data_IF_858256490694
#
_entry.id   IF_858256490694
#
_cell.length_a   1.000
_cell.length_b   1.000
_cell.length_c   1.000
_cell.angle_alpha   90.00
_cell.angle_beta   90.00
_cell.angle_gamma   90.00
#
_symmetry.space_group_name_H-M   'P 1'
#
loop_
_entity.id
_entity.type
_entity.pdbx_description
1 polymer ?
#
# COMPACT_ATOMS: atom_id res chain seq x y z
N UNK A 1 -34.67 14.12 20.21
CA UNK A 1 -32.93 15.13 20.37
C UNK A 1 -31.92 13.90 20.25
N UNK A 2 -31.58 13.68 19.06
CA UNK A 2 -30.78 12.37 19.04
C UNK A 2 -29.33 12.44 19.15
N UNK A 3 -28.96 11.85 20.49
CA UNK A 3 -27.69 11.72 20.70
C UNK A 3 -26.66 11.19 19.53
N UNK A 4 -25.82 11.94 19.06
CA UNK A 4 -24.76 11.94 18.64
C UNK A 4 -23.74 11.09 19.02
N UNK A 5 -23.78 9.59 18.85
CA UNK A 5 -22.68 8.76 19.23
C UNK A 5 -21.60 9.03 18.49
N UNK A 6 -20.83 9.29 19.58
CA UNK A 6 -19.21 9.59 18.67
C UNK A 6 -18.75 8.23 18.44
N UNK A 7 -18.17 8.30 16.87
CA UNK A 7 -17.47 6.85 17.28
C UNK A 7 -16.32 6.79 17.46
N UNK A 8 -15.16 8.16 17.74
CA UNK A 8 -14.30 8.37 18.16
C UNK A 8 -14.16 9.35 19.40
N UNK A 9 -13.39 9.26 20.12
CA UNK A 9 -13.10 10.72 21.18
C UNK A 9 -12.23 11.62 20.56
N UNK A 10 -12.00 12.68 20.80
CA UNK A 10 -11.71 14.08 19.93
C UNK A 10 -10.14 13.64 20.29
N UNK A 11 -10.05 12.98 20.71
CA UNK A 11 -8.48 12.74 21.05
C UNK A 11 -8.02 11.48 19.81
N UNK A 12 -8.65 10.88 19.54
CA UNK A 12 -8.03 9.64 19.13
C UNK A 12 -8.11 10.60 17.66
N UNK A 13 -9.41 11.06 17.16
CA UNK A 13 -9.64 11.94 15.54
C UNK A 13 -8.64 12.63 15.54
N UNK A 14 -7.91 13.55 16.60
CA UNK A 14 -6.81 14.53 16.48
C UNK A 14 -5.05 13.50 16.37
N UNK A 15 -5.34 12.44 16.78
CA UNK A 15 -3.76 11.93 16.70
C UNK A 15 -4.42 10.89 15.49
N UNK A 16 -5.50 10.66 14.83
CA UNK A 16 -5.41 10.02 13.23
C UNK A 16 -5.03 11.07 12.47
N UNK A 17 -5.72 12.51 12.88
CA UNK A 17 -5.36 13.49 11.69
C UNK A 17 -3.38 14.42 11.59
N UNK A 18 -3.41 13.91 12.55
CA UNK A 18 -1.78 14.27 12.73
C UNK A 18 -0.90 12.81 12.35
N UNK A 19 -1.13 11.32 12.09
CA UNK A 19 -0.78 10.48 11.58
C UNK A 19 -0.64 10.25 10.14
N UNK A 20 -2.01 10.79 9.51
CA UNK A 20 -2.48 10.92 8.21
C UNK A 20 -2.69 12.15 7.43
N UNK A 21 -3.01 11.93 6.07
CA UNK A 21 -2.92 13.73 5.68
C UNK A 21 -4.41 13.27 5.66
N UNK A 22 -5.44 13.35 6.47
CA UNK A 22 -6.76 13.11 5.69
C UNK A 22 -7.38 14.19 6.94
N UNK A 23 -8.27 14.53 7.07
CA UNK A 23 -9.41 15.73 7.47
C UNK A 23 -10.28 14.38 8.50
N UNK A 24 -10.46 15.21 9.86
CA UNK A 24 -11.24 13.94 10.68
C UNK A 24 -12.72 13.59 9.85
N UNK A 25 -13.52 14.56 8.39
CA UNK A 25 -14.56 14.21 8.04
C UNK A 25 -14.21 12.60 7.27
N UNK A 26 -12.98 12.86 6.24
CA UNK A 26 -12.35 11.52 5.60
C UNK A 26 -11.97 10.70 6.46
N UNK A 27 -11.64 10.35 7.94
CA UNK A 27 -11.18 9.86 8.99
C UNK A 27 -12.53 8.87 8.83
N UNK A 28 -14.04 9.27 8.91
CA UNK A 28 -15.13 9.26 9.44
C UNK A 28 -15.65 8.06 8.36
N UNK A 29 -15.57 8.97 7.03
CA UNK A 29 -15.74 7.92 5.98
C UNK A 29 -14.96 6.62 5.66
N UNK A 30 -13.84 6.88 5.93
CA UNK A 30 -12.81 5.49 5.98
C UNK A 30 -13.50 4.75 7.21
N UNK A 31 -13.66 5.08 8.09
CA UNK A 31 -14.64 3.77 9.10
C UNK A 31 -15.65 3.43 8.89
N UNK A 32 -16.24 4.11 8.07
CA UNK A 32 -17.94 3.47 7.93
C UNK A 32 -17.47 2.78 6.49
N UNK A 33 -16.46 2.85 5.63
CA UNK A 33 -16.15 2.03 4.83
C UNK A 33 -15.74 0.78 5.31
N UNK A 34 -14.36 0.72 6.23
CA UNK A 34 -13.66 -0.19 6.98
C UNK A 34 -14.99 -1.07 7.61
N UNK A 35 -15.67 -0.41 8.28
CA UNK A 35 -16.79 -1.26 8.67
C UNK A 35 -18.34 -2.02 7.86
N UNK A 36 -18.39 -1.07 6.78
CA UNK A 36 -19.17 -1.74 5.76
C UNK A 36 -18.47 -2.94 5.01
N UNK A 37 -17.38 -3.14 5.72
CA UNK A 37 -16.69 -4.61 5.10
C UNK A 37 -17.00 -5.66 5.74
N UNK A 38 -17.29 -5.44 6.74
CA UNK A 38 -17.60 -6.40 8.10
C UNK A 38 -18.35 -5.92 9.14
N UNK A 39 -19.98 -5.93 8.46
CA UNK A 39 -20.58 -4.87 10.27
C UNK A 39 -20.41 -5.37 10.95
N UNK A 40 -20.37 -6.72 11.13
CA UNK A 40 -20.30 -7.62 12.44
C UNK A 40 -19.39 -7.89 12.97
N UNK A 41 -18.01 -7.28 12.59
CA UNK A 41 -16.66 -7.30 13.51
C UNK A 41 -16.29 -6.30 14.07
N UNK A 42 -16.81 -4.67 12.78
CA UNK A 42 -16.58 -3.67 13.21
C UNK A 42 -17.67 -2.84 14.13
N UNK A 43 -17.53 -2.96 15.73
CA UNK A 43 -18.46 -1.85 16.28
C UNK A 43 -18.87 -0.61 15.86
N UNK A 44 -19.85 0.05 15.84
CA UNK A 44 -20.05 0.98 15.86
C UNK A 44 -19.26 2.68 17.10
N UNK A 45 -19.01 2.06 17.73
CA UNK A 45 -18.33 2.54 19.19
C UNK A 45 -16.82 2.05 19.62
N UNK A 46 -15.89 3.33 18.44
CA UNK A 46 -14.47 2.76 18.59
C UNK A 46 -13.55 3.59 19.72
N UNK A 47 -14.15 3.89 20.49
CA UNK A 47 -13.70 4.89 21.80
C UNK A 47 -12.45 3.74 22.63
N UNK A 48 -13.07 2.18 22.61
CA UNK A 48 -11.36 1.78 23.44
C UNK A 48 -10.71 1.17 22.50
N UNK A 49 -10.77 1.43 21.15
CA UNK A 49 -9.84 1.11 20.12
C UNK A 49 -9.85 -0.34 20.46
N UNK A 50 -11.07 -1.42 19.83
CA UNK A 50 -11.35 -3.05 20.09
C UNK A 50 -10.38 -3.13 19.08
N UNK A 51 -9.53 -4.21 19.40
CA UNK A 51 -8.52 -5.22 18.07
C UNK A 51 -9.38 -6.11 17.28
N UNK A 52 -9.86 -5.09 16.24
CA UNK A 52 -10.41 -6.01 15.19
C UNK A 52 -9.66 -5.67 13.94
N UNK A 53 -9.50 -6.88 13.63
CA UNK A 53 -8.72 -7.03 11.99
C UNK A 53 -9.93 -7.59 11.15
N UNK A 54 -9.76 -6.75 9.86
CA UNK A 54 -10.48 -7.65 8.62
C UNK A 54 -10.10 -7.95 7.88
N UNK A 55 -9.96 -9.82 7.72
CA UNK A 55 -9.68 -10.56 6.61
C UNK A 55 -9.37 -9.89 5.54
N UNK A 56 -8.15 -10.40 4.83
CA UNK A 56 -7.49 -10.02 3.38
C UNK A 56 -8.61 -10.09 2.28
N UNK A 57 -9.88 -10.96 2.70
CA UNK A 57 -10.79 -11.60 1.60
C UNK A 57 -11.51 -10.36 0.87
N UNK A 58 -12.05 -8.88 2.44
CA UNK A 58 -12.59 -8.22 2.02
C UNK A 58 -12.11 -7.04 1.78
N UNK A 59 -10.69 -7.02 2.38
CA UNK A 59 -10.10 -6.04 2.09
C UNK A 59 -9.46 -5.92 0.29
N UNK A 60 -9.36 -6.68 -0.48
CA UNK A 60 -8.91 -7.40 -1.67
C UNK A 60 -10.25 -7.32 -2.15
N UNK A 61 -11.29 -7.49 -1.74
CA UNK A 61 -12.74 -7.45 -2.92
C UNK A 61 -12.95 -5.86 -2.96
N UNK A 62 -12.35 -4.77 -2.08
CA UNK A 62 -12.70 -3.91 -2.66
C UNK A 62 -12.12 -3.08 -4.26
N UNK A 63 -13.39 -2.29 -4.77
CA UNK A 63 -13.15 -1.67 -6.43
C UNK A 63 -11.34 -1.48 -6.62
N UNK A 64 -11.04 -0.40 -5.26
CA UNK A 64 -10.04 0.23 -5.39
C UNK A 64 -8.41 -0.75 -5.58
N UNK A 65 -9.12 -2.00 -4.79
CA UNK A 65 -7.58 -2.83 -4.93
C UNK A 65 -8.04 -3.95 -6.11
N UNK A 66 -9.09 -4.02 -6.27
CA UNK A 66 -9.75 -5.66 -6.87
C UNK A 66 -9.10 -6.21 -8.30
N UNK A 67 -9.02 -4.49 -9.20
CA UNK A 67 -8.29 -5.18 -10.25
C UNK A 67 -7.06 -4.79 -9.96
N UNK A 68 -6.23 -4.35 -9.16
CA UNK A 68 -5.01 -4.43 -8.88
C UNK A 68 -3.99 -5.55 -9.00
N UNK A 69 -2.98 -6.11 -9.78
CA UNK A 69 -2.06 -7.40 -9.49
C UNK A 69 -1.36 -7.06 -8.51
N UNK A 70 -0.90 -6.17 -7.52
CA UNK A 70 -0.40 -5.97 -6.32
C UNK A 70 -1.05 -6.01 -4.91
N UNK A 71 -2.50 -6.43 -5.40
CA UNK A 71 -3.35 -6.22 -3.89
C UNK A 71 -3.43 -7.08 -2.99
N UNK A 72 -2.82 -8.13 -3.52
CA UNK A 72 -2.21 -8.73 -2.26
C UNK A 72 -0.84 -8.25 -1.33
N UNK A 73 0.10 -7.58 -2.37
CA UNK A 73 1.73 -7.50 -1.51
C UNK A 73 1.04 -5.82 -0.94
N UNK A 74 0.28 -5.15 -1.51
CA UNK A 74 -0.37 -3.96 -1.18
C UNK A 74 -1.00 -4.20 0.10
N UNK A 75 -2.05 -4.90 0.39
CA UNK A 75 -2.10 -5.68 1.40
C UNK A 75 -1.19 -5.99 2.70
N UNK A 76 -0.18 -7.15 2.59
CA UNK A 76 0.62 -7.94 3.47
C UNK A 76 1.55 -6.62 3.62
N UNK A 77 1.69 -5.99 3.23
CA UNK A 77 3.44 -4.44 3.43
C UNK A 77 2.53 -3.36 4.21
N UNK A 78 1.11 -3.21 4.54
CA UNK A 78 0.04 -2.37 5.50
C UNK A 78 0.22 -3.15 5.97
N UNK A 79 -0.54 -4.63 6.59
CA UNK A 79 -0.86 -5.59 7.74
C UNK A 79 0.53 -5.45 8.12
N UNK A 80 0.22 -5.03 10.05
CA UNK A 80 0.99 -5.67 10.82
C UNK A 80 1.33 -7.36 10.72
N UNK A 81 0.73 -7.97 10.68
CA UNK A 81 0.86 -9.28 10.57
C UNK A 81 1.94 -10.33 9.36
N UNK A 82 1.66 -9.12 8.27
CA UNK A 82 2.07 -9.88 6.86
C UNK A 82 1.30 -10.66 6.37
N UNK A 83 0.19 -10.73 7.22
CA UNK A 83 -0.82 -11.54 6.27
C UNK A 83 -2.20 -11.15 5.51
N UNK A 84 -1.88 -9.85 5.08
CA UNK A 84 -2.67 -8.94 4.70
C UNK A 84 -4.25 -8.86 5.20
N UNK A 85 -4.23 -8.84 6.83
CA UNK A 85 -5.42 -8.59 7.27
C UNK A 85 -5.05 -7.03 8.07
N UNK A 86 -5.87 -6.65 8.27
CA UNK A 86 -5.35 -4.83 8.30
C UNK A 86 -6.77 -4.58 9.67
N UNK A 87 -6.26 -3.96 10.84
CA UNK A 87 -6.48 -2.75 11.94
C UNK A 87 -7.34 -1.80 11.00
N UNK A 88 -8.02 -1.22 11.49
CA UNK A 88 -8.42 0.24 11.62
C UNK A 88 -7.29 1.20 10.87
N UNK A 89 -6.12 1.70 11.65
CA UNK A 89 -4.93 1.77 11.73
C UNK A 89 -3.93 1.42 10.52
N UNK A 90 -4.30 0.33 10.16
CA UNK A 90 -3.79 -0.23 8.80
C UNK A 90 -4.08 0.47 7.38
N UNK A 91 -5.64 0.35 7.72
CA UNK A 91 -6.27 0.97 6.60
C UNK A 91 -6.50 2.31 6.56
N UNK A 92 -6.52 2.85 7.58
CA UNK A 92 -5.82 4.82 7.65
C UNK A 92 -4.83 4.54 6.68
N UNK A 93 -3.65 4.02 7.03
CA UNK A 93 -2.23 3.88 6.77
C UNK A 93 -2.16 4.36 5.33
N UNK A 94 -2.42 2.82 5.29
CA UNK A 94 -2.58 2.39 3.41
C UNK A 94 -3.40 3.48 2.81
N UNK A 95 -4.43 4.20 3.04
CA UNK A 95 -5.17 4.84 2.36
C UNK A 95 -4.35 6.14 2.24
N UNK A 96 -3.86 6.55 3.53
CA UNK A 96 -3.10 7.96 3.43
C UNK A 96 -2.10 7.77 2.75
N UNK A 97 -1.60 6.65 2.28
CA UNK A 97 -0.24 6.53 1.55
C UNK A 97 -0.44 6.95 0.45
N UNK A 98 -1.73 6.00 -0.11
CA UNK A 98 -2.19 6.59 -1.30
C UNK A 98 -2.95 7.67 -2.03
N UNK A 99 -2.84 8.42 -0.81
CA UNK A 99 -3.89 9.76 -1.16
C UNK A 99 -2.67 10.54 -1.58
N UNK A 100 -2.91 11.57 -2.83
CA UNK A 100 -2.10 12.67 -3.56
C UNK A 100 -1.89 13.43 -2.66
N UNK A 101 -2.05 13.58 -1.82
CA UNK A 101 -1.62 14.48 -0.16
C UNK A 101 -0.54 13.76 0.47
N UNK A 102 0.07 12.20 -0.11
CA UNK A 102 0.95 11.73 0.58
C UNK A 102 2.40 12.23 -0.58
N UNK A 103 3.35 12.68 0.30
CA UNK A 103 4.79 12.87 0.04
C UNK A 103 5.77 11.77 -0.85
N UNK A 104 6.25 12.35 -1.91
CA UNK A 104 6.49 11.40 -2.79
C UNK A 104 7.46 10.18 -2.30
N UNK A 105 8.54 10.55 -1.55
CA UNK A 105 9.62 9.90 -0.70
C UNK A 105 8.45 8.66 0.09
N UNK A 106 7.64 8.96 0.90
CA UNK A 106 7.10 7.71 1.31
C UNK A 106 6.38 6.78 0.79
N UNK A 107 5.60 7.61 -1.03
CA UNK A 107 5.07 6.73 -1.84
C UNK A 107 6.17 5.72 -2.45
N UNK A 108 7.15 6.53 -2.51
CA UNK A 108 8.74 5.48 -2.99
C UNK A 108 8.89 4.31 -1.54
N UNK A 109 9.23 4.64 -0.72
CA UNK A 109 9.51 3.62 -0.07
C UNK A 109 8.26 2.72 0.05
N UNK A 110 6.71 3.00 0.00
CA UNK A 110 6.01 1.84 0.22
C UNK A 110 5.89 1.04 -1.04
N UNK A 111 6.27 1.77 -2.30
CA UNK A 111 6.15 1.07 -3.63
C UNK A 111 7.52 0.52 -3.55
N UNK A 112 8.65 0.63 -2.91
CA UNK A 112 9.72 -0.51 -2.79
C UNK A 112 9.65 -1.70 -1.98
N UNK A 113 8.74 -1.50 -0.69
CA UNK A 113 8.41 -2.35 -0.11
C UNK A 113 7.06 -3.60 -0.68
N UNK A 114 6.40 -2.79 -1.79
CA UNK A 114 5.51 -3.75 -2.57
C UNK A 114 6.50 -4.72 -3.34
N UNK A 115 6.82 -4.18 -4.04
CA UNK A 115 7.91 -4.54 -5.21
C UNK A 115 9.38 -5.90 -4.84
N UNK A 116 9.65 -5.46 -3.26
CA UNK A 116 10.88 -6.47 -2.41
C UNK A 116 9.80 -7.64 -2.19
N UNK A 117 9.80 -9.08 -2.57
CA UNK A 117 9.21 -9.77 -2.37
C UNK A 117 9.72 -11.11 -1.33
N UNK A 118 10.68 -10.91 -0.97
CA UNK A 118 11.54 -11.72 -0.13
C UNK A 118 11.91 -10.64 1.32
N UNK A 119 11.66 -9.36 1.02
CA UNK A 119 11.80 -8.40 1.99
C UNK A 119 12.92 -8.46 3.06
N UNK A 120 14.00 -7.92 1.74
CA UNK A 120 15.63 -8.41 2.04
C UNK A 120 16.44 -6.83 2.14
N UNK A 121 15.25 -5.95 2.03
CA UNK A 121 15.24 -4.41 1.83
C UNK A 121 16.23 -4.17 0.79
N UNK A 122 16.15 -5.15 0.05
CA UNK A 122 16.83 -4.50 -1.54
C UNK A 122 15.69 -5.36 -2.86
N UNK A 123 15.73 -4.77 -3.85
CA UNK A 123 15.28 -5.52 -5.55
C UNK A 123 15.91 -5.73 -5.86
N UNK A 124 16.05 -7.29 -5.95
CA UNK A 124 16.60 -8.12 -6.66
C UNK A 124 16.26 -8.58 -8.19
N UNK A 125 16.95 -8.93 -9.48
CA UNK A 125 16.22 -9.82 -10.61
C UNK A 125 15.01 -10.58 -10.00
N UNK A 126 15.42 -11.64 -9.08
CA UNK A 126 13.63 -12.28 -9.01
C UNK A 126 13.14 -11.60 -8.66
N UNK A 127 12.82 -10.38 -7.98
CA UNK A 127 11.63 -9.10 -7.64
C UNK A 127 10.98 -9.15 -8.76
N UNK A 128 11.61 -8.23 -9.44
CA UNK A 128 11.92 -7.92 -10.62
C UNK A 128 10.81 -8.79 -11.80
N UNK A 129 11.32 -9.83 -11.94
CA UNK A 129 11.04 -11.08 -12.32
C UNK A 129 9.48 -11.38 -12.19
N UNK A 130 9.08 -11.22 -10.48
CA UNK A 130 7.70 -11.46 -10.29
C UNK A 130 7.09 -10.18 -10.70
N UNK A 131 7.74 -9.30 -10.35
CA UNK A 131 6.87 -8.04 -11.09
C UNK A 131 6.68 -8.20 -12.26
N UNK A 132 7.00 -8.33 -13.11
CA UNK A 132 6.78 -8.37 -14.79
C UNK A 132 5.83 -9.44 -15.07
N UNK A 133 6.01 -10.34 -14.55
CA UNK A 133 5.61 -11.72 -14.53
C UNK A 133 3.13 -11.47 -14.50
N UNK A 134 3.86 -10.72 -13.13
CA UNK A 134 2.01 -10.01 -12.56
C UNK A 134 1.60 -9.00 -13.46
N UNK A 135 2.28 -8.38 -14.18
CA UNK A 135 2.08 -7.08 -14.88
C UNK A 135 1.63 -7.43 -15.93
N UNK A 136 2.45 -8.14 -16.87
CA UNK A 136 2.24 -8.64 -18.34
C UNK A 136 1.48 -10.31 -17.89
N UNK A 137 0.95 -10.64 -17.37
CA UNK A 137 -0.23 -11.73 -16.99
C UNK A 137 0.96 -12.86 -17.29
N UNK A 138 2.18 -13.10 -17.64
CA UNK A 138 2.81 -14.25 -18.19
C UNK A 138 2.66 -14.31 -19.26
N UNK A 139 2.67 -13.11 -20.15
CA UNK A 139 2.22 -13.17 -21.69
C UNK A 139 3.72 -12.93 -22.24
N UNK A 140 5.02 -12.55 -21.34
CA UNK A 140 6.39 -12.23 -22.57
C UNK A 140 6.98 -13.71 -21.85
N UNK A 141 7.92 -14.32 -22.54
CA UNK A 141 9.07 -15.44 -22.62
C UNK A 141 10.15 -14.65 -21.54
N UNK A 142 10.27 -16.06 -21.08
CA UNK A 142 11.89 -16.05 -19.87
C UNK A 142 12.87 -15.10 -20.24
N UNK A 143 13.46 -14.80 -21.65
CA UNK A 143 14.36 -14.29 -22.16
C UNK A 143 13.81 -12.73 -22.15
N UNK A 144 12.42 -12.41 -22.52
CA UNK A 144 12.21 -11.11 -22.20
C UNK A 144 12.22 -10.36 -21.44
N UNK A 145 11.51 -11.02 -20.10
CA UNK A 145 11.39 -10.93 -18.95
C UNK A 145 13.09 -10.13 -18.35
N UNK A 146 13.63 -11.86 -18.73
CA UNK A 146 15.23 -11.27 -17.96
C UNK A 146 16.38 -10.27 -18.75
N UNK A 147 15.68 -9.75 -20.03
CA UNK A 147 16.33 -9.00 -20.64
C UNK A 147 15.88 -7.31 -19.87
N UNK A 148 14.59 -7.27 -19.66
CA UNK A 148 14.09 -6.22 -19.05
C UNK A 148 14.47 -6.15 -18.16
N UNK A 149 14.74 -6.95 -16.86
CA UNK A 149 15.17 -7.17 -15.44
C UNK A 149 16.71 -6.48 -15.23
N UNK A 150 17.64 -6.83 -16.60
CA UNK A 150 18.79 -6.51 -16.47
C UNK A 150 18.84 -4.68 -17.05
N UNK A 151 18.37 -4.67 -17.68
CA UNK A 151 18.36 -3.47 -18.11
C UNK A 151 17.94 -2.76 -17.17
N UNK A 152 16.73 -2.78 -16.57
CA UNK A 152 16.25 -2.18 -14.94
C UNK A 152 17.43 -2.03 -14.07
N UNK A 153 18.52 -2.81 -14.01
CA UNK A 153 19.41 -2.88 -12.92
C UNK A 153 20.58 -2.30 -13.29
N UNK A 154 21.02 -2.35 -14.71
CA UNK A 154 21.99 -1.58 -15.43
C UNK A 154 21.49 0.01 -15.40
N UNK A 155 20.28 0.22 -14.88
CA UNK A 155 20.33 1.65 -15.40
C UNK A 155 20.03 2.59 -13.94
N UNK A 156 19.04 1.12 -13.10
CA UNK A 156 19.13 2.12 -11.85
C UNK A 156 19.56 1.60 -10.75
N UNK A 157 21.14 0.63 -10.47
CA UNK A 157 21.77 0.87 -9.67
C UNK A 157 23.30 1.40 -10.03
N UNK A 158 23.11 2.15 -8.94
CA UNK A 158 23.96 3.30 -8.96
C UNK A 158 25.41 2.82 -8.48
N UNK A 159 25.15 1.63 -7.27
CA UNK A 159 26.61 1.43 -6.69
C UNK A 159 27.25 -0.06 -7.20
N UNK A 160 26.75 -0.49 -8.36
CA UNK A 160 26.94 -1.53 -9.11
C UNK A 160 26.99 -3.17 -7.80
N UNK A 161 26.02 -3.02 -7.29
CA UNK A 161 25.98 -4.11 -6.44
C UNK A 161 25.42 -5.52 -6.95
N UNK A 162 24.51 -4.80 -7.74
CA UNK A 162 23.53 -6.24 -8.85
C UNK A 162 22.55 -5.91 -8.04
N UNK A 163 22.04 -5.34 -7.03
CA UNK A 163 20.47 -5.31 -6.69
C UNK A 163 20.36 -3.37 -6.39
N UNK A 164 18.98 -3.38 -6.18
CA UNK A 164 18.46 -1.97 -6.06
C UNK A 164 17.99 -1.95 -4.51
N UNK A 165 19.23 -0.83 -4.09
CA UNK A 165 18.60 -0.27 -2.40
C UNK A 165 17.45 0.94 -2.59
N UNK A 166 16.92 1.02 -1.45
CA UNK A 166 15.84 1.80 -1.62
C UNK A 166 16.17 3.37 -2.31
N UNK A 167 17.73 3.74 -1.91
CA UNK A 167 18.21 5.27 -2.47
C UNK A 167 18.43 5.00 -3.85
N UNK A 168 18.65 3.75 -4.31
CA UNK A 168 18.53 3.90 -6.32
C UNK A 168 17.54 4.09 -6.59
N UNK A 169 16.30 3.30 -6.09
CA UNK A 169 14.97 2.83 -6.37
C UNK A 169 14.42 4.38 -5.74
N UNK A 170 14.68 4.83 -5.53
CA UNK A 170 14.18 6.68 -4.94
C UNK A 170 14.75 7.62 -6.61
N UNK A 171 16.32 7.41 -6.31
CA UNK A 171 16.88 8.08 -7.77
C UNK A 171 16.10 8.00 -9.35
N UNK A 172 15.49 6.50 -9.08
CA UNK A 172 15.03 5.57 -10.40
C UNK A 172 13.59 6.46 -10.73
N UNK A 173 12.97 6.73 -9.86
CA UNK A 173 11.60 7.35 -9.64
C UNK A 173 11.73 8.64 -10.32
N UNK A 174 12.47 9.04 -9.85
CA UNK A 174 12.58 11.03 -9.70
C UNK A 174 13.30 11.15 -11.30
N UNK A 175 13.99 10.53 -12.11
CA UNK A 175 14.32 9.83 -13.36
C UNK A 175 13.24 9.47 -14.06
N UNK A 176 12.43 8.72 -13.74
CA UNK A 176 11.03 8.28 -14.05
C UNK A 176 10.05 8.96 -13.46
N UNK A 177 9.40 9.62 -13.97
CA UNK A 177 8.28 10.27 -12.79
C UNK A 177 6.81 9.01 -13.51
N UNK A 178 7.30 9.33 -15.33
CA UNK A 178 5.90 8.16 -15.78
C UNK A 178 5.70 7.12 -14.58
N UNK A 179 6.82 6.11 -14.07
CA UNK A 179 6.83 5.24 -13.00
C UNK A 179 5.63 4.92 -11.69
N UNK A 180 5.72 6.43 -11.57
CA UNK A 180 4.94 6.49 -10.30
C UNK A 180 3.72 6.84 -10.94
N UNK A 181 3.17 7.13 -12.42
CA UNK A 181 1.87 7.51 -12.84
C UNK A 181 1.48 6.47 -13.02
N UNK A 182 2.19 5.02 -13.14
CA UNK A 182 1.44 3.82 -13.42
C UNK A 182 0.89 3.67 -11.78
N UNK A 183 1.51 3.76 -10.54
CA UNK A 183 1.22 3.30 -9.04
C UNK A 183 0.06 4.33 -8.68
N UNK A 184 -0.71 4.97 -9.70
CA UNK A 184 -2.09 5.45 -8.87
C UNK A 184 -3.25 4.26 -8.83
N UNK A 185 -3.67 3.85 -7.42
CA UNK A 185 -5.27 3.60 -7.25
C UNK A 185 -5.90 4.66 -7.72
N UNK A 186 -6.49 4.71 -8.59
CA UNK A 186 -7.81 5.30 -8.87
C UNK A 186 -9.22 5.30 -7.64
N UNK A 187 -8.56 6.29 -6.83
CA UNK A 187 -10.01 6.16 -5.77
C UNK A 187 -11.14 7.25 -6.18
#
# INVERSE_FOLDING_TARGET
MGNKQTIFTSQQLDAYQDCTYFTRKEILRRFHRYRDLAPQLVPLDYKNQPEVRLPYELIGSMPELKDNPFRQRIAEVFSEDGEGNMTLDDFLDMFSVLSEMAPRDLKAFYAFKIYDFNNDDFICKSDLEKTLNKLTRNELTEDEVRMVCEKVIDEADLDNDGRLSLEDFQNMIVRAPDFLSTFHIRI
#
